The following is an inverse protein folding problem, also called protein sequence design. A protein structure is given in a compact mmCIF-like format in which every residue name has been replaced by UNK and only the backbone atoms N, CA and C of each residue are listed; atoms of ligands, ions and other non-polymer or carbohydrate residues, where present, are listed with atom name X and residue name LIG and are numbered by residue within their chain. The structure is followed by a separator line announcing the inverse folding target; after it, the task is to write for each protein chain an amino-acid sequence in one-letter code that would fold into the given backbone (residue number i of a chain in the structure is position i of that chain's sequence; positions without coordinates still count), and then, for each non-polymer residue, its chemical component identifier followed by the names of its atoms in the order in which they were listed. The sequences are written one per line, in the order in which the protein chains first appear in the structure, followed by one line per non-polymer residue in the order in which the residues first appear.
data_IF_120585751895
#
_entry.id   IF_120585751895
#
_cell.length_a   1.000
_cell.length_b   1.000
_cell.length_c   1.000
_cell.angle_alpha   90.00
_cell.angle_beta   90.00
_cell.angle_gamma   90.00
#
_symmetry.space_group_name_H-M   'P 1'
#
loop_
_entity.id
_entity.type
_entity.pdbx_description
1 polymer ?
#
# COMPACT_ATOMS: atom_id res chain seq x y z
N UNK A 1 -4.10 1.79 -22.69
CA UNK A 1 -4.44 2.47 -21.42
C UNK A 1 -3.90 3.19 -21.01
N UNK A 2 -3.60 4.32 -20.50
CA UNK A 2 -2.09 5.26 -19.61
C UNK A 2 -2.21 4.89 -18.42
N UNK A 3 -1.14 4.22 -17.99
CA UNK A 3 -0.90 3.96 -16.45
C UNK A 3 -0.55 5.01 -15.40
N UNK A 4 -1.33 5.70 -15.38
CA UNK A 4 -0.59 6.82 -14.52
C UNK A 4 -0.70 5.76 -12.94
N UNK A 5 -0.07 6.22 -12.36
CA UNK A 5 0.09 6.70 -10.45
C UNK A 5 0.04 7.99 -10.23
N UNK A 6 -1.07 8.56 -10.47
CA UNK A 6 -1.21 9.81 -9.92
C UNK A 6 -0.87 10.23 -8.63
N UNK A 7 0.26 10.85 -8.41
CA UNK A 7 0.94 11.69 -7.74
C UNK A 7 0.55 12.76 -8.11
N UNK A 8 -0.88 13.45 -7.55
CA UNK A 8 -1.69 14.51 -7.56
C UNK A 8 -0.73 15.69 -7.56
N UNK A 9 -0.97 16.62 -7.70
CA UNK A 9 0.01 18.16 -7.52
C UNK A 9 -1.36 18.81 -7.74
N UNK A 10 -2.01 19.76 -6.95
CA UNK A 10 -2.89 20.43 -6.82
C UNK A 10 -2.17 22.07 -6.03
N UNK A 11 -2.41 22.57 -6.94
CA UNK A 11 -1.81 24.60 -6.78
C UNK A 11 -3.13 25.27 -6.83
N UNK A 12 -3.43 26.17 -5.93
CA UNK A 12 -4.16 26.75 -5.76
C UNK A 12 -3.28 27.96 -5.05
N UNK A 13 -4.41 29.45 -5.54
CA UNK A 13 -3.61 30.89 -5.53
C UNK A 13 -3.60 30.74 -3.98
N UNK A 14 -2.71 31.09 -3.23
CA UNK A 14 -2.68 31.36 -1.78
C UNK A 14 -2.66 32.76 -1.91
N UNK A 15 -3.02 33.76 -0.78
CA UNK A 15 -2.55 35.22 -0.77
C UNK A 15 -3.04 34.73 0.88
N UNK A 16 -1.79 35.52 1.59
CA UNK A 16 -1.58 35.72 2.65
C UNK A 16 -2.76 35.78 4.14
N UNK A 17 -3.76 36.80 3.50
CA UNK A 17 -5.16 37.53 3.88
C UNK A 17 -6.15 36.18 3.29
N UNK A 18 -5.81 35.63 2.75
CA UNK A 18 -7.20 34.90 1.83
C UNK A 18 -8.46 34.17 2.29
N UNK A 19 -9.81 34.93 2.27
CA UNK A 19 -10.64 33.74 2.79
C UNK A 19 -10.63 32.78 1.52
N UNK A 20 -10.37 32.21 0.15
CA UNK A 20 -10.84 31.22 -0.34
C UNK A 20 -10.17 30.23 0.20
N UNK A 21 -9.28 30.11 0.90
CA UNK A 21 -8.68 28.54 2.04
C UNK A 21 -10.18 27.85 2.19
N UNK A 22 -10.82 28.62 2.60
CA UNK A 22 -11.72 27.68 3.42
C UNK A 22 -13.24 27.05 2.10
N UNK A 23 -12.87 27.46 0.94
CA UNK A 23 -13.31 26.68 -0.25
C UNK A 23 -12.85 25.26 -0.55
N UNK A 24 -11.45 25.22 -0.27
CA UNK A 24 -10.42 24.28 -0.49
C UNK A 24 -10.55 23.21 0.82
N UNK A 25 -11.56 22.88 1.72
CA UNK A 25 -11.44 22.63 3.13
C UNK A 25 -12.27 21.72 2.78
N UNK A 26 -12.16 19.76 2.67
CA UNK A 26 -12.68 18.75 3.10
C UNK A 26 -12.70 18.34 1.37
N UNK A 27 -12.32 18.86 0.68
CA UNK A 27 -12.43 18.41 -0.39
C UNK A 27 -11.77 16.67 -0.63
N UNK A 28 -12.28 15.95 -1.53
CA UNK A 28 -11.93 14.32 -2.26
C UNK A 28 -11.14 14.41 -3.10
N UNK A 29 -10.24 13.82 -3.69
CA UNK A 29 -9.70 13.28 -4.99
C UNK A 29 -10.26 11.67 -5.39
N UNK A 30 -10.57 11.79 -5.90
CA UNK A 30 -11.26 9.98 -6.68
C UNK A 30 -10.53 9.82 -7.93
N UNK A 31 -10.16 8.47 -7.75
CA UNK A 31 -9.60 7.91 -9.52
C UNK A 31 -10.30 6.98 -9.80
N UNK A 32 -10.24 7.00 -11.16
CA UNK A 32 -11.93 6.00 -12.06
C UNK A 32 -11.23 5.87 -13.44
N UNK A 33 -11.80 4.66 -13.75
CA UNK A 33 -11.75 3.80 -15.51
C UNK A 33 -12.77 4.60 -15.86
N UNK A 34 -13.86 5.52 -15.53
CA UNK A 34 -14.58 6.25 -16.26
C UNK A 34 -14.20 8.01 -15.33
N UNK A 35 -15.16 8.52 -16.76
CA UNK A 35 -15.60 10.36 -16.13
C UNK A 35 -16.51 10.37 -15.00
N UNK A 36 -17.10 9.05 -14.58
CA UNK A 36 -18.08 9.32 -13.08
C UNK A 36 -16.96 8.82 -11.91
N UNK A 37 -17.72 9.49 -10.96
CA UNK A 37 -16.97 9.80 -9.91
C UNK A 37 -17.23 8.64 -9.01
N UNK A 38 -18.67 7.92 -8.93
CA UNK A 38 -19.51 6.85 -8.37
C UNK A 38 -18.75 5.49 -8.89
N UNK A 39 -18.17 5.20 -10.39
CA UNK A 39 -17.22 3.92 -10.46
C UNK A 39 -16.34 4.30 -10.06
N UNK A 40 -15.22 5.39 -9.51
CA UNK A 40 -13.94 5.47 -8.67
C UNK A 40 -13.83 5.18 -7.24
N UNK A 41 -12.57 4.91 -7.30
CA UNK A 41 -12.28 4.93 -5.95
C UNK A 41 -11.86 6.02 -4.98
N UNK A 42 -12.06 6.25 -4.20
CA UNK A 42 -11.57 7.40 -2.73
C UNK A 42 -9.84 7.10 -3.05
N UNK A 43 -9.20 8.37 -3.31
CA UNK A 43 -8.22 8.48 -3.05
C UNK A 43 -7.60 9.04 -2.13
N UNK A 44 -8.33 9.91 -1.92
CA UNK A 44 -7.71 11.29 -0.41
C UNK A 44 -8.92 11.75 -0.10
N UNK A 45 -9.14 12.14 1.13
CA UNK A 45 -9.90 12.82 1.56
C UNK A 45 -9.28 14.29 2.45
N UNK A 46 -9.71 15.48 2.30
CA UNK A 46 -9.05 16.19 3.49
C UNK A 46 -10.30 15.69 4.59
N UNK A 47 -9.52 15.83 5.87
CA UNK A 47 -10.46 15.95 7.41
C UNK A 47 -9.82 16.51 8.36
N UNK A 48 -8.70 17.04 7.77
CA UNK A 48 -7.72 17.81 9.09
C UNK A 48 -7.26 18.50 8.55
N UNK A 49 -7.14 19.41 7.24
CA UNK A 49 -6.67 20.75 7.24
C UNK A 49 -7.45 21.93 7.49
N UNK A 50 -6.72 23.18 8.00
CA UNK A 50 -7.60 24.22 8.25
C UNK A 50 -6.90 25.37 6.94
N UNK A 51 -7.07 26.73 7.60
CA UNK A 51 -7.22 27.91 6.38
C UNK A 51 -5.86 27.65 6.69
N UNK A 52 -5.37 27.48 8.01
CA UNK A 52 -3.92 28.01 8.28
C UNK A 52 -2.51 26.67 7.85
N UNK A 53 -3.38 25.73 7.81
CA UNK A 53 -2.25 24.53 7.17
C UNK A 53 -2.54 23.80 6.18
N UNK A 54 -3.65 24.02 5.26
CA UNK A 54 -3.93 23.75 3.74
C UNK A 54 -2.44 23.81 3.18
N UNK A 55 -1.85 22.91 2.64
CA UNK A 55 -0.24 23.01 2.06
C UNK A 55 -0.46 23.47 0.63
N UNK A 56 0.06 24.59 -0.18
CA UNK A 56 0.07 25.03 -1.38
C UNK A 56 1.88 24.84 -1.90
N UNK A 57 2.71 23.47 -2.58
CA UNK A 57 0.92 22.66 -3.66
C UNK A 57 0.53 21.99 -2.49
N UNK A 58 -0.49 21.02 -2.39
CA UNK A 58 -1.15 20.02 -1.97
C UNK A 58 -0.58 18.74 -2.99
N UNK A 59 0.54 17.54 -2.65
CA UNK A 59 0.92 16.49 -3.09
C UNK A 59 -0.32 15.21 -2.37
N UNK A 60 -0.66 14.68 -3.56
CA UNK A 60 -1.22 13.39 -2.94
C UNK A 60 -1.25 11.57 -3.85
N UNK A 61 -0.69 11.49 -3.06
CA UNK A 61 0.04 9.63 -3.66
C UNK A 61 -1.05 8.94 -3.73
N UNK A 62 -1.76 8.25 -4.78
CA UNK A 62 -2.81 7.35 -4.68
C UNK A 62 -2.26 5.78 -4.97
N UNK A 63 -2.94 4.77 -4.27
CA UNK A 63 -2.16 3.47 -4.42
C UNK A 63 -2.76 2.81 -5.41
N UNK A 64 -4.09 3.69 -5.99
CA UNK A 64 -4.71 2.61 -7.11
C UNK A 64 -4.29 3.56 -8.51
N UNK A 65 -4.58 2.46 -9.56
CA UNK A 65 -4.10 2.89 -10.89
C UNK A 65 -5.37 3.16 -12.06
N UNK A 66 -5.87 4.25 -12.20
CA UNK A 66 -6.67 4.63 -13.01
C UNK A 66 -7.22 5.86 -13.89
N UNK A 67 -7.93 5.50 -14.84
CA UNK A 67 -7.78 6.82 -15.97
C UNK A 67 -7.76 8.19 -15.99
N UNK A 68 -8.48 8.57 -14.72
CA UNK A 68 -9.08 10.03 -14.47
C UNK A 68 -8.80 9.91 -13.14
N UNK A 69 -8.19 11.50 -12.71
CA UNK A 69 -8.21 11.81 -11.51
C UNK A 69 -9.63 12.91 -11.23
N UNK A 70 -10.62 12.93 -10.22
CA UNK A 70 -11.68 13.40 -9.88
C UNK A 70 -11.61 14.24 -8.94
N UNK A 71 -11.00 15.77 -8.97
CA UNK A 71 -11.15 16.80 -7.29
C UNK A 71 -12.44 16.85 -7.27
N UNK A 72 -13.03 16.34 -6.15
CA UNK A 72 -14.53 16.34 -5.77
C UNK A 72 -14.24 17.36 -4.43
N UNK A 73 -15.51 18.81 -4.48
CA UNK A 73 -16.04 19.61 -3.62
C UNK A 73 -17.29 19.33 -3.33
N UNK A 74 -18.03 19.25 -1.78
CA UNK A 74 -19.35 18.61 -2.06
C UNK A 74 -19.89 19.62 -0.71
N UNK A 75 -21.16 20.55 -0.94
CA UNK A 75 -21.76 21.14 0.23
C UNK A 75 -23.04 20.85 0.43
N UNK A 76 -23.66 19.66 0.36
CA UNK A 76 -24.99 19.60 0.49
C UNK A 76 -25.80 19.28 2.04
N UNK A 77 -25.16 18.96 3.10
CA UNK A 77 -25.61 18.65 4.45
C UNK A 77 -24.91 19.16 4.94
N UNK A 78 -25.76 20.44 5.65
CA UNK A 78 -25.46 21.37 6.93
C UNK A 78 -25.12 20.88 7.91
N UNK A 79 -24.98 20.87 9.37
CA UNK A 79 -23.88 22.08 9.45
C UNK A 79 -22.58 21.27 8.94
N UNK A 80 -21.74 22.52 8.35
CA UNK A 80 -19.95 22.16 8.11
C UNK A 80 -19.33 22.53 9.12
N UNK A 81 -17.93 21.75 9.07
CA UNK A 81 -16.97 21.80 10.02
C UNK A 81 -16.60 23.29 10.20
N UNK A 82 -15.96 23.57 11.20
CA UNK A 82 -15.68 24.89 11.37
C UNK A 82 -14.57 25.82 10.52
N UNK A 83 -14.66 26.88 9.78
CA UNK A 83 -13.46 27.23 8.80
C UNK A 83 -14.15 27.06 7.23
N UNK A 84 -15.02 25.72 7.21
CA UNK A 84 -15.30 25.22 5.73
C UNK A 84 -15.96 26.39 4.93
N UNK A 85 -15.93 26.30 3.91
CA UNK A 85 -17.12 27.76 3.13
C UNK A 85 -18.52 26.74 2.90
N UNK A 86 -19.65 28.12 2.75
CA UNK A 86 -21.01 27.27 2.62
C UNK A 86 -21.04 26.99 1.40
N UNK A 87 -20.50 27.69 0.37
CA UNK A 87 -20.26 27.34 -1.02
C UNK A 87 -19.05 26.21 -1.36
N UNK A 88 -20.02 25.30 -2.55
CA UNK A 88 -19.02 24.16 -2.96
C UNK A 88 -18.26 25.08 -4.28
N UNK A 89 -17.26 25.68 -3.74
CA UNK A 89 -16.14 26.31 -5.52
C UNK A 89 -15.27 25.50 -5.38
N UNK A 90 -14.56 25.66 -6.96
CA UNK A 90 -13.34 25.07 -7.26
C UNK A 90 -12.66 26.21 -8.00
N UNK A 91 -11.88 26.17 -7.35
CA UNK A 91 -10.43 27.78 -7.61
C UNK A 91 -9.39 27.20 -7.94
N UNK A 92 -9.09 25.88 -8.18
CA UNK A 92 -7.86 25.03 -8.63
C UNK A 92 -7.10 25.99 -9.85
N UNK A 93 -6.20 26.41 -9.50
CA UNK A 93 -5.14 26.78 -10.64
C UNK A 93 -4.24 25.99 -11.65
N UNK A 94 -3.78 24.85 -10.98
CA UNK A 94 -3.00 24.02 -12.03
C UNK A 94 -2.97 22.69 -11.13
N UNK A 95 -3.59 21.44 -12.17
CA UNK A 95 -3.37 20.23 -11.69
C UNK A 95 -2.21 19.12 -12.37
N UNK A 96 -1.43 18.88 -11.75
CA UNK A 96 -0.91 18.17 -12.44
C UNK A 96 -0.44 16.54 -11.89
N UNK A 97 -0.71 15.95 -13.01
CA UNK A 97 -0.65 14.12 -12.52
C UNK A 97 0.14 13.85 -13.28
N UNK A 98 1.36 13.28 -12.63
CA UNK A 98 2.75 12.52 -12.96
C UNK A 98 2.07 11.02 -12.90
N UNK A 99 2.46 10.55 -13.98
CA UNK A 99 3.11 8.80 -13.99
C UNK A 99 3.70 8.57 -15.37
N UNK A 100 3.48 6.88 -15.63
CA UNK A 100 4.38 6.28 -16.68
C UNK A 100 3.31 6.53 -18.05
N UNK A 101 4.19 6.34 -19.33
CA UNK A 101 3.21 6.36 -20.62
C UNK A 101 2.88 4.95 -20.24
N UNK A 102 4.15 4.10 -20.15
CA UNK A 102 3.47 2.67 -19.79
C UNK A 102 3.33 1.75 -18.62
N UNK A 103 2.28 0.91 -18.05
CA UNK A 103 2.41 0.33 -16.94
C UNK A 103 3.86 -0.37 -16.74
N UNK A 104 4.18 -0.95 -15.46
CA UNK A 104 5.58 -1.65 -15.04
C UNK A 104 6.41 -0.61 -15.02
N UNK A 105 6.46 0.46 -15.32
CA UNK A 105 7.44 1.51 -15.29
C UNK A 105 7.56 2.81 -14.36
N UNK A 106 8.82 3.40 -13.92
CA UNK A 106 8.97 3.92 -12.68
C UNK A 106 10.65 5.16 -13.11
N UNK A 107 10.61 6.35 -12.45
CA UNK A 107 11.72 6.79 -12.37
C UNK A 107 11.69 7.96 -13.32
N UNK A 108 12.04 9.65 -12.98
CA UNK A 108 11.94 10.47 -13.81
C UNK A 108 11.24 10.18 -15.08
N UNK A 109 11.84 9.17 -15.72
CA UNK A 109 11.95 9.19 -17.57
C UNK A 109 10.89 7.84 -17.84
N UNK A 110 10.39 7.39 -17.07
CA UNK A 110 10.14 5.84 -16.68
C UNK A 110 10.64 4.92 -17.83
N UNK A 111 11.86 4.79 -17.64
CA UNK A 111 12.64 3.87 -17.92
C UNK A 111 13.49 2.42 -17.29
N UNK A 112 13.33 2.90 -16.42
CA UNK A 112 13.46 1.64 -14.82
C UNK A 112 12.47 0.85 -14.63
N UNK A 113 11.97 -0.62 -14.90
CA UNK A 113 11.29 -1.58 -14.92
C UNK A 113 11.11 -2.13 -13.62
N UNK A 114 9.59 -1.73 -13.11
CA UNK A 114 9.39 -2.39 -11.58
C UNK A 114 9.58 -3.71 -11.14
N UNK A 115 9.98 -4.02 -10.02
CA UNK A 115 10.03 -5.27 -9.88
C UNK A 115 9.24 -6.41 -9.96
N UNK A 116 9.97 -7.62 -10.87
CA UNK A 116 8.70 -8.52 -11.00
C UNK A 116 8.15 -9.06 -10.57
N UNK A 117 8.08 -8.78 -8.75
CA UNK A 117 6.77 -9.91 -8.02
C UNK A 117 6.33 -8.52 -7.96
N UNK A 118 5.63 -7.42 -7.99
CA UNK A 118 5.16 -6.27 -7.61
C UNK A 118 3.96 -7.42 -7.94
N UNK A 119 2.41 -6.86 -7.60
CA UNK A 119 1.64 -7.44 -7.75
C UNK A 119 0.92 -6.63 -9.04
N UNK A 120 0.50 -7.27 -10.29
CA UNK A 120 0.07 -6.57 -11.86
C UNK A 120 1.48 -5.74 -12.24
N UNK A 121 2.50 -5.72 -11.98
CA UNK A 121 3.69 -5.29 -12.25
C UNK A 121 3.63 -3.51 -11.82
N UNK A 122 2.62 -3.41 -10.84
CA UNK A 122 2.60 -2.06 -10.44
C UNK A 122 3.67 -1.68 -8.96
N UNK A 123 4.39 -0.85 -9.44
CA UNK A 123 5.27 -0.31 -8.23
C UNK A 123 5.30 1.75 -8.64
N UNK A 124 5.50 2.14 -7.58
CA UNK A 124 5.44 3.69 -6.88
C UNK A 124 6.17 4.72 -8.39
N UNK A 125 5.91 5.02 -8.68
CA UNK A 125 6.31 6.31 -10.06
C UNK A 125 8.03 6.55 -9.53
N UNK A 126 8.17 7.11 -8.16
CA UNK A 126 9.08 7.98 -8.13
C UNK A 126 10.55 6.58 -7.66
N UNK A 127 10.03 6.22 -6.28
CA UNK A 127 10.97 5.20 -5.52
C UNK A 127 11.01 3.88 -6.52
N UNK A 128 10.01 3.17 -7.14
CA UNK A 128 10.11 1.66 -7.52
C UNK A 128 9.32 0.95 -6.68
N UNK A 129 9.02 1.26 -5.15
CA UNK A 129 8.75 0.59 -4.57
C UNK A 129 7.19 -0.01 -4.63
N UNK A 130 6.42 -1.36 -4.57
CA UNK A 130 5.61 -2.45 -4.95
C UNK A 130 4.50 -1.48 -3.54
N UNK A 131 3.62 -1.23 -4.33
CA UNK A 131 2.41 -1.30 -3.24
C UNK A 131 1.81 -2.95 -2.42
N UNK A 132 2.32 -4.00 -3.32
CA UNK A 132 1.59 -5.10 -3.13
C UNK A 132 2.76 -6.09 -3.64
N UNK A 133 3.03 -6.91 -3.19
CA UNK A 133 3.64 -8.45 -3.69
C UNK A 133 2.97 -9.77 -4.10
N UNK A 134 3.02 -10.09 -5.42
CA UNK A 134 2.86 -11.43 -5.46
C UNK A 134 3.44 -12.29 -4.25
N UNK A 135 2.42 -13.46 -4.35
CA UNK A 135 2.14 -14.29 -3.27
C UNK A 135 3.70 -15.45 -3.16
N UNK A 136 4.27 -15.10 -2.07
CA UNK A 136 5.73 -15.65 -1.61
C UNK A 136 7.03 -14.72 -1.83
N UNK A 137 6.46 -13.23 -2.15
CA UNK A 137 7.16 -12.32 -2.37
C UNK A 137 6.97 -11.25 -1.04
N UNK A 138 8.12 -10.45 -0.50
CA UNK A 138 8.25 -9.70 0.86
C UNK A 138 9.07 -8.36 0.15
N UNK A 139 9.18 -7.24 1.58
CA UNK A 139 9.72 -6.15 1.16
C UNK A 139 9.36 -5.22 0.10
N UNK A 140 9.89 -4.36 0.09
CA UNK A 140 9.28 -3.11 -0.92
C UNK A 140 9.83 -3.16 -1.73
N UNK A 141 10.94 -4.46 -2.34
CA UNK A 141 11.08 -4.54 -3.88
C UNK A 141 10.50 -6.20 -4.59
N UNK A 142 9.38 -6.57 -3.63
CA UNK A 142 9.02 -8.01 -3.65
C UNK A 142 9.91 -9.00 -3.96
N UNK A 143 11.02 -8.94 -3.06
CA UNK A 143 11.98 -9.99 -3.01
C UNK A 143 12.18 -11.37 -2.47
N UNK A 144 12.99 -12.33 -2.91
CA UNK A 144 12.58 -13.28 -2.31
C UNK A 144 12.62 -13.63 -0.90
N UNK A 145 11.72 -14.04 -0.21
CA UNK A 145 11.71 -14.41 1.80
C UNK A 145 12.90 -15.60 1.88
N UNK A 146 14.24 -14.70 2.29
CA UNK A 146 15.12 -15.63 2.43
C UNK A 146 15.05 -17.78 2.99
N UNK A 147 15.75 -17.77 2.31
CA UNK A 147 15.56 -19.63 3.13
C UNK A 147 15.63 -19.54 4.38
N UNK A 148 14.74 -20.47 5.23
CA UNK A 148 14.77 -20.57 6.35
C UNK A 148 13.94 -19.37 7.33
N UNK A 149 13.38 -18.24 6.96
CA UNK A 149 12.58 -17.76 7.30
C UNK A 149 10.96 -17.86 6.53
N UNK A 150 10.25 -17.18 7.54
CA UNK A 150 8.60 -17.53 7.48
C UNK A 150 8.13 -16.00 8.00
N UNK A 151 6.94 -16.14 7.80
CA UNK A 151 5.88 -15.06 8.28
C UNK A 151 5.54 -13.46 7.20
N UNK A 152 4.81 -12.85 7.53
CA UNK A 152 4.48 -11.67 6.80
C UNK A 152 5.72 -10.97 6.07
N UNK A 153 6.63 -10.82 7.37
CA UNK A 153 7.79 -10.06 7.09
C UNK A 153 8.75 -10.94 6.94
N UNK A 154 9.02 -11.97 6.59
CA UNK A 154 9.84 -13.25 6.94
C UNK A 154 10.89 -13.44 8.30
N UNK A 155 10.51 -12.88 9.04
CA UNK A 155 11.05 -12.45 10.45
C UNK A 155 11.41 -13.38 11.63
N UNK A 156 10.70 -14.63 11.31
CA UNK A 156 10.71 -15.96 12.20
C UNK A 156 11.28 -17.30 11.21
N UNK A 157 12.29 -17.32 12.12
CA UNK A 157 13.41 -18.47 11.83
C UNK A 157 12.27 -19.97 11.67
N UNK A 158 12.50 -20.57 10.22
CA UNK A 158 11.95 -22.11 10.32
C UNK A 158 12.39 -23.15 11.41
N UNK A 159 12.02 -24.06 11.85
CA UNK A 159 12.34 -25.03 13.12
C UNK A 159 13.56 -25.58 12.26
N UNK A 160 14.86 -25.98 12.73
CA UNK A 160 15.62 -26.47 12.75
C UNK A 160 15.67 -28.35 12.78
N UNK A 161 13.91 -28.63 13.65
CA UNK A 161 13.63 -30.06 13.70
C UNK A 161 12.87 -30.51 12.84
N UNK A 162 12.75 -29.61 12.01
CA UNK A 162 11.63 -29.70 10.50
C UNK A 162 13.16 -31.11 9.87
N UNK A 163 11.97 -31.92 9.25
CA UNK A 163 12.99 -33.05 8.35
C UNK A 163 13.91 -32.63 7.57
N UNK A 164 13.60 -31.41 6.58
CA UNK A 164 14.63 -30.75 6.14
C UNK A 164 15.17 -29.72 7.37
N UNK A 165 16.07 -29.83 8.04
CA UNK A 165 16.51 -28.38 9.02
C UNK A 165 16.77 -27.26 8.37
N UNK A 166 15.57 -25.97 8.90
CA UNK A 166 16.08 -24.77 8.43
C UNK A 166 15.00 -24.75 7.38
N UNK A 167 14.13 -25.72 6.83
CA UNK A 167 13.48 -25.25 5.76
C UNK A 167 11.81 -25.67 5.63
N UNK A 168 10.83 -24.79 5.85
CA UNK A 168 9.36 -24.89 5.97
C UNK A 168 8.72 -24.21 5.00
N UNK A 169 7.22 -23.72 5.20
CA UNK A 169 6.46 -22.99 4.64
C UNK A 169 6.78 -21.82 4.93
N UNK A 170 7.02 -20.79 3.87
CA UNK A 170 7.25 -19.29 4.40
C UNK A 170 5.91 -18.63 4.37
N UNK A 171 4.49 -18.77 4.51
CA UNK A 171 3.75 -18.25 5.13
C UNK A 171 3.62 -18.79 6.11
N UNK A 172 3.24 -19.48 6.50
CA UNK A 172 3.04 -20.50 8.43
C UNK A 172 3.60 -20.90 9.08
N UNK A 173 5.66 -21.25 8.59
CA UNK A 173 6.51 -21.47 9.05
C UNK A 173 6.02 -23.29 9.32
N UNK A 174 4.87 -23.69 8.19
CA UNK A 174 4.94 -25.47 8.14
C UNK A 174 5.85 -26.29 8.17
N UNK A 175 6.66 -27.44 8.65
CA UNK A 175 7.40 -28.30 7.86
C UNK A 175 6.91 -29.44 6.56
N UNK A 176 6.88 -29.02 5.72
CA UNK A 176 6.57 -30.12 4.97
C UNK A 176 7.10 -30.84 4.54
N UNK A 177 8.63 -31.05 5.02
CA UNK A 177 8.76 -32.90 4.47
C UNK A 177 8.78 -33.10 5.76
N UNK A 178 7.87 -33.13 7.19
CA UNK A 178 7.75 -33.40 8.48
C UNK A 178 8.45 -33.27 9.41
N UNK A 179 8.96 -34.15 10.32
CA UNK A 179 9.73 -33.38 11.45
C UNK A 179 10.95 -34.77 11.54
N UNK A 180 11.62 -34.30 12.27
CA UNK A 180 13.02 -35.20 12.58
C UNK A 180 12.56 -36.38 13.75
N UNK A 181 13.08 -37.54 13.64
CA UNK A 181 12.59 -38.26 14.77
C UNK A 181 12.60 -37.87 16.27
N UNK A 182 11.48 -38.16 17.09
CA UNK A 182 10.98 -37.76 18.31
C UNK A 182 10.43 -35.73 18.15
N UNK A 183 10.31 -35.92 17.25
CA UNK A 183 9.68 -34.25 17.31
C UNK A 183 8.07 -34.04 16.69
N UNK A 184 7.28 -33.39 16.93
CA UNK A 184 6.15 -33.20 16.66
C UNK A 184 5.86 -31.76 16.43
N UNK A 185 4.20 -32.07 15.84
CA UNK A 185 3.67 -29.87 15.85
C UNK A 185 3.76 -30.03 13.98
N UNK A 186 2.90 -29.15 13.64
CA UNK A 186 3.26 -28.10 12.50
C UNK A 186 4.49 -27.64 12.10
N UNK A 187 5.04 -27.22 12.97
CA UNK A 187 6.43 -26.24 12.91
C UNK A 187 7.74 -27.24 13.48
N UNK A 188 7.06 -28.41 13.74
CA UNK A 188 8.14 -29.24 14.83
C UNK A 188 8.55 -29.06 16.18
N UNK A 189 7.74 -28.10 16.82
CA UNK A 189 8.01 -27.48 17.99
C UNK A 189 7.65 -28.15 18.93
N UNK A 190 7.35 -29.55 19.09
CA UNK A 190 6.81 -30.16 20.37
C UNK A 190 8.18 -31.34 20.60
N UNK A 191 9.27 -31.82 21.34
CA UNK A 191 10.08 -32.59 21.17
C UNK A 191 9.46 -33.69 22.26
N UNK A 192 9.72 -34.95 22.28
CA UNK A 192 9.29 -35.93 23.04
C UNK A 192 10.47 -37.16 23.08
N UNK A 193 11.08 -37.49 24.07
CA UNK A 193 12.30 -38.40 24.53
C UNK A 193 11.80 -39.59 24.40
N UNK A 194 11.80 -40.60 23.17
CA UNK A 194 11.81 -41.90 23.24
C UNK A 194 12.95 -42.53 24.40
N UNK A 195 12.17 -42.53 25.75
CA UNK A 195 13.00 -43.36 26.73
C UNK A 195 12.70 -45.27 26.16
N UNK A 196 13.73 -45.93 26.44
CA UNK A 196 13.53 -47.24 26.12
C UNK A 196 12.61 -47.74 26.73
N UNK A 197 11.70 -47.30 27.77
CA UNK A 197 10.41 -47.92 28.49
C UNK A 197 9.08 -47.43 27.24
N UNK A 198 7.63 -47.79 27.23
CA UNK A 198 6.86 -47.52 26.24
C UNK A 198 6.09 -46.24 27.27
N UNK A 199 6.18 -45.53 27.42
CA UNK A 199 5.63 -44.36 28.32
C UNK A 199 5.64 -43.05 27.77
N UNK A 200 4.55 -42.84 27.47
CA UNK A 200 4.74 -41.28 25.99
C UNK A 200 4.73 -40.28 27.55
N UNK A 201 5.61 -39.74 28.45
CA UNK A 201 5.33 -38.62 29.29
C UNK A 201 5.28 -36.77 28.23
N UNK A 202 4.55 -36.24 28.12
CA UNK A 202 4.62 -34.97 27.99
C UNK A 202 4.40 -34.37 29.12
N UNK A 203 5.56 -33.43 28.67
CA UNK A 203 5.98 -31.91 29.71
C UNK A 203 5.42 -30.56 28.86
#
# INVERSE_FOLDING_TARGET
MIGFLPSLLIFFLIDEDNPLTSAFLGFSVYISNTTNKEDGVLCFRDTNYTRATIPNPVNITCPYHERYVIYYNNRTHPPYPEGYSIYADNVLCEVEVNGCPSPGYYGENCSLECPQNCQNGYCDIVGGTCFRCAHQYIGPTCEDCPSGLYGSNCSENCSMTCGDPGRCDMMTGHCNGGCQVGWTGAMCEKGYHLTNNNTHENF
#
